data_IF_269055235790
#
_entry.id   IF_269055235790
#
_cell.length_a   1.000
_cell.length_b   1.000
_cell.length_c   1.000
_cell.angle_alpha   90.00
_cell.angle_beta   90.00
_cell.angle_gamma   90.00
#
_symmetry.space_group_name_H-M   'P 1'
#
loop_
_entity.id
_entity.type
_entity.pdbx_description
1 polymer ?
#
# COMPACT_ATOMS: atom_id res chain seq x y z
N UNK A 1 -11.29 -13.41 -7.17
CA UNK A 1 -9.69 -13.00 -6.36
C UNK A 1 -10.15 -11.59 -6.14
N UNK A 2 -9.69 -11.68 -4.88
CA UNK A 2 -9.44 -9.65 -4.19
C UNK A 2 -8.22 -9.98 -4.11
N UNK A 3 -7.98 -8.77 -4.53
CA UNK A 3 -6.97 -8.06 -4.39
C UNK A 3 -7.10 -6.66 -3.63
N UNK A 4 -6.54 -6.59 -2.60
CA UNK A 4 -6.18 -5.92 -0.78
C UNK A 4 -5.40 -4.76 -2.06
N UNK A 5 -5.75 -3.46 -1.72
CA UNK A 5 -5.06 -2.53 -1.62
C UNK A 5 -4.54 -1.59 -0.52
N UNK A 6 -3.43 -0.98 -0.74
CA UNK A 6 -2.81 -0.37 -0.01
C UNK A 6 -2.39 1.13 -0.52
N UNK A 7 -2.71 2.49 -0.43
CA UNK A 7 -2.05 3.42 -0.55
C UNK A 7 -1.29 4.27 0.57
N UNK A 8 -0.39 4.62 0.09
CA UNK A 8 0.87 4.93 0.93
C UNK A 8 0.87 6.57 0.32
N UNK A 9 0.82 7.69 1.34
CA UNK A 9 1.64 9.04 1.09
C UNK A 9 2.62 9.20 2.39
N UNK A 10 3.87 9.76 2.19
CA UNK A 10 5.30 9.87 2.37
C UNK A 10 5.88 8.62 3.71
N UNK A 11 5.24 7.45 3.01
CA UNK A 11 5.13 6.24 4.02
C UNK A 11 4.25 6.21 4.98
N UNK A 12 3.47 6.88 4.96
CA UNK A 12 2.10 6.53 6.26
C UNK A 12 1.40 5.99 5.01
N UNK A 13 0.44 5.08 5.80
CA UNK A 13 -0.55 4.54 5.08
C UNK A 13 -1.71 5.32 5.47
N UNK A 14 -2.68 5.67 4.09
CA UNK A 14 -3.70 6.70 4.13
C UNK A 14 -4.89 5.71 3.50
N UNK A 15 -5.71 6.39 3.48
CA UNK A 15 -7.18 6.10 2.44
C UNK A 15 -7.76 7.24 2.07
N UNK A 16 -7.95 7.59 0.91
CA UNK A 16 -8.66 8.99 -0.24
C UNK A 16 -10.04 8.08 -0.29
N UNK A 17 -10.69 8.98 0.06
CA UNK A 17 -12.06 8.56 -0.30
C UNK A 17 -12.62 8.80 -1.88
N UNK A 18 -12.67 8.34 -2.75
CA UNK A 18 -12.75 8.19 -4.47
C UNK A 18 -11.50 9.05 -4.64
N UNK A 19 -9.97 8.94 -3.86
CA UNK A 19 -8.90 9.05 -4.49
C UNK A 19 -8.71 11.42 -4.02
N UNK A 20 -9.67 11.56 -3.26
CA UNK A 20 -9.90 12.77 -2.67
C UNK A 20 -8.89 13.23 -1.78
N UNK A 21 -7.71 13.85 -1.87
CA UNK A 21 -6.31 14.17 -0.94
C UNK A 21 -7.46 15.09 0.29
N UNK A 22 -8.69 15.60 -0.14
CA UNK A 22 -9.13 16.73 1.09
C UNK A 22 -9.99 15.85 2.19
N UNK A 23 -10.28 14.40 1.54
CA UNK A 23 -10.84 13.53 2.34
C UNK A 23 -10.20 11.94 2.70
N UNK A 24 -8.74 12.51 2.87
CA UNK A 24 -7.47 11.53 3.59
C UNK A 24 -7.91 11.19 4.65
N UNK A 25 -7.84 9.91 5.07
CA UNK A 25 -7.81 9.17 6.49
C UNK A 25 -6.42 8.69 6.71
N UNK A 26 -5.59 9.10 7.27
CA UNK A 26 -4.22 8.61 7.67
C UNK A 26 -4.44 7.85 8.85
N UNK A 27 -4.19 6.41 8.40
CA UNK A 27 -3.92 5.38 9.80
C UNK A 27 -3.05 4.87 10.51
N UNK A 28 -1.69 6.38 10.23
CA UNK A 28 -0.85 6.15 11.10
C UNK A 28 0.19 4.54 11.17
N UNK A 29 1.27 5.10 11.43
CA UNK A 29 2.31 3.54 11.14
C UNK A 29 2.91 2.89 9.82
N UNK A 30 3.21 2.03 10.20
CA UNK A 30 4.63 1.13 9.70
C UNK A 30 3.25 0.41 8.39
N UNK A 31 3.83 0.39 7.21
CA UNK A 31 3.27 -0.46 6.04
C UNK A 31 3.28 -1.51 6.69
N UNK A 32 4.59 -2.22 6.83
CA UNK A 32 5.26 -3.75 6.85
C UNK A 32 3.96 -4.36 7.38
N UNK A 33 3.60 -4.48 8.60
CA UNK A 33 2.90 -4.96 9.19
C UNK A 33 1.44 -5.34 8.96
N UNK A 34 0.57 -4.55 8.01
CA UNK A 34 -0.76 -4.31 6.91
C UNK A 34 -0.03 -5.59 5.84
N UNK A 35 1.30 -5.03 4.99
CA UNK A 35 1.26 -6.15 3.92
C UNK A 35 1.53 -7.45 4.04
N UNK A 36 2.42 -7.92 5.66
CA UNK A 36 2.54 -9.08 5.97
C UNK A 36 1.67 -9.81 6.21
N UNK A 37 0.09 -9.07 6.97
CA UNK A 37 -0.84 -9.57 7.22
C UNK A 37 -1.69 -9.58 6.10
N UNK A 38 -1.11 -8.93 4.88
CA UNK A 38 -2.44 -9.88 3.64
C UNK A 38 -1.53 -10.44 3.23
N UNK A 39 -0.13 -10.74 2.95
CA UNK A 39 0.42 -11.88 2.14
C UNK A 39 0.20 -13.14 3.15
N UNK A 40 0.26 -12.78 4.76
CA UNK A 40 -0.64 -14.32 5.30
C UNK A 40 -1.85 -14.68 5.15
N UNK A 41 -2.44 -13.80 4.84
CA UNK A 41 -3.80 -14.27 4.32
C UNK A 41 -4.22 -14.90 2.99
N UNK A 42 -2.54 -14.91 1.94
CA UNK A 42 -2.70 -15.31 0.75
C UNK A 42 -3.18 -14.25 -0.43
N UNK A 43 -2.66 -13.01 -0.32
CA UNK A 43 -2.82 -12.64 -0.83
C UNK A 43 -1.79 -11.91 -1.66
N UNK A 44 -1.71 -12.56 -3.28
CA UNK A 44 -0.43 -12.70 -4.11
C UNK A 44 -0.35 -11.82 -4.62
N UNK A 45 -1.08 -10.62 -5.03
CA UNK A 45 -1.28 -9.38 -5.08
C UNK A 45 -1.62 -8.61 -4.38
N UNK A 46 -1.13 -6.99 -4.28
CA UNK A 46 -1.24 -6.10 -3.59
C UNK A 46 -1.52 -5.08 -4.87
N UNK A 47 -2.18 -4.26 -4.81
CA UNK A 47 -1.81 -3.00 -5.73
C UNK A 47 -1.41 -1.56 -4.57
N UNK A 48 -0.56 -1.44 -4.62
CA UNK A 48 0.23 -0.20 -4.01
C UNK A 48 0.39 1.17 -4.81
N UNK A 49 -0.41 2.06 -4.26
CA UNK A 49 -0.13 3.58 -4.66
C UNK A 49 0.41 4.08 -3.60
N UNK A 50 2.18 4.45 -3.46
CA UNK A 50 2.73 5.11 -2.91
C UNK A 50 2.71 7.10 -3.67
N UNK A 51 2.50 7.57 -3.24
CA UNK A 51 2.53 9.04 -3.47
C UNK A 51 3.13 9.84 -2.73
N UNK A 52 4.39 11.16 -3.08
CA UNK A 52 5.14 11.45 -2.33
C UNK A 52 5.37 12.94 -2.36
N UNK A 53 3.98 13.57 -2.69
CA UNK A 53 3.43 14.95 -2.65
C UNK A 53 3.81 15.71 -4.22
N UNK A 54 4.14 14.67 -5.08
CA UNK A 54 4.27 15.02 -6.66
C UNK A 54 4.35 14.60 -7.27
N UNK A 55 3.65 13.73 -7.90
CA UNK A 55 3.18 13.37 -9.60
C UNK A 55 2.68 11.75 -9.09
N UNK A 56 1.95 11.56 -9.60
CA UNK A 56 0.66 10.65 -9.36
C UNK A 56 2.31 9.64 -10.02
N UNK A 57 2.57 8.48 -9.19
CA UNK A 57 3.15 7.30 -9.97
C UNK A 57 2.57 5.91 -9.48
N UNK A 58 2.13 5.16 -9.97
CA UNK A 58 1.47 3.76 -9.71
C UNK A 58 2.88 2.77 -9.26
N UNK A 59 2.91 2.46 -8.18
CA UNK A 59 3.83 2.13 -7.95
C UNK A 59 4.26 0.71 -8.23
N UNK A 60 4.75 -0.59 -8.48
CA UNK A 60 4.86 -1.63 -8.53
C UNK A 60 4.38 -2.55 -7.40
N UNK A 61 3.77 -3.62 -7.39
CA UNK A 61 3.55 -4.32 -6.33
C UNK A 61 4.60 -4.59 -5.36
N UNK A 62 4.46 -4.01 -4.39
CA UNK A 62 5.46 -3.95 -3.01
C UNK A 62 4.91 -5.75 -2.57
N UNK A 63 4.10 -6.26 -2.43
CA UNK A 63 4.21 -7.66 -2.46
C UNK A 63 5.48 -8.43 -2.79
N UNK A 64 5.66 -7.99 -3.78
CA UNK A 64 6.37 -8.71 -4.35
C UNK A 64 8.11 -8.12 -3.76
N UNK A 65 8.02 -7.24 -3.67
CA UNK A 65 8.97 -6.96 -2.98
C UNK A 65 9.94 -7.40 -1.41
N UNK A 66 8.47 -7.32 -0.54
CA UNK A 66 8.27 -8.49 0.86
C UNK A 66 8.68 -9.54 0.81
N UNK A 67 8.05 -10.45 -0.32
CA UNK A 67 8.55 -11.89 -0.83
C UNK A 67 9.84 -12.24 -1.32
N UNK A 68 10.31 -11.27 -2.45
CA UNK A 68 11.95 -10.99 -2.54
C UNK A 68 12.92 -11.13 -1.24
N UNK A 69 12.57 -10.49 0.15
CA UNK A 69 13.58 -10.78 0.45
C UNK A 69 13.43 -11.40 2.10
N UNK A 70 13.24 -12.96 1.11
CA UNK A 70 13.34 -14.08 1.94
C UNK A 70 14.43 -15.10 0.72
N UNK A 71 15.33 -14.45 0.53
CA UNK A 71 16.59 -15.56 -0.41
C UNK A 71 18.07 -14.71 0.76
#
# INVERSE_FOLDING_TARGET
MIIPALDLIDGTVVRLHQGDYGQQRDYGGDPLPRLQAYAAQGAEVLHGRSDRGEGSGETPNPAAEIAGRRG
#
